data_IF_794592336362
#
_entry.id   IF_794592336362
#
_cell.length_a   1.000
_cell.length_b   1.000
_cell.length_c   1.000
_cell.angle_alpha   90.00
_cell.angle_beta   90.00
_cell.angle_gamma   90.00
#
_symmetry.space_group_name_H-M   'P 1'
#
loop_
_entity.id
_entity.type
_entity.pdbx_description
1 polymer ?
#
# COMPACT_ATOMS: atom_id res chain seq x y z
N UNK A 1 -64.28 -22.94 56.28
CA UNK A 1 -63.09 -21.82 56.21
C UNK A 1 -62.92 -22.97 54.45
N UNK A 2 -63.60 -22.66 52.82
CA UNK A 2 -63.48 -23.32 51.67
C UNK A 2 -62.14 -22.86 51.17
N UNK A 3 -60.93 -23.49 51.00
CA UNK A 3 -60.05 -23.23 50.04
C UNK A 3 -60.02 -22.91 48.63
N UNK A 4 -59.61 -21.08 48.35
CA UNK A 4 -59.72 -21.13 46.84
C UNK A 4 -58.58 -21.96 46.27
N UNK A 5 -59.65 -22.68 45.25
CA UNK A 5 -58.41 -23.22 43.96
C UNK A 5 -58.18 -22.55 43.12
N UNK A 6 -56.89 -21.99 43.27
CA UNK A 6 -56.10 -20.80 42.24
C UNK A 6 -56.21 -22.04 40.74
N UNK A 7 -56.61 -21.98 39.97
CA UNK A 7 -56.26 -22.37 38.60
C UNK A 7 -55.06 -21.77 37.37
N UNK A 8 -54.44 -22.97 37.54
CA UNK A 8 -53.18 -22.36 36.57
C UNK A 8 -54.05 -21.69 35.31
N UNK A 9 -53.65 -20.55 34.36
CA UNK A 9 -53.90 -20.04 33.04
C UNK A 9 -54.05 -21.43 32.14
N UNK A 10 -55.04 -21.53 31.65
CA UNK A 10 -54.76 -22.22 30.23
C UNK A 10 -53.91 -22.08 29.58
N UNK A 11 -53.04 -20.95 29.44
CA UNK A 11 -51.79 -20.64 28.49
C UNK A 11 -50.77 -22.17 29.01
N UNK A 12 -50.92 -22.22 30.28
CA UNK A 12 -49.72 -23.06 31.14
C UNK A 12 -49.66 -24.49 31.26
N UNK A 13 -50.88 -24.99 30.13
CA UNK A 13 -51.48 -26.98 30.59
C UNK A 13 -51.09 -27.19 29.25
N UNK A 14 -50.83 -26.09 28.22
CA UNK A 14 -50.40 -26.63 26.82
C UNK A 14 -48.68 -26.86 26.69
N UNK A 15 -48.05 -27.96 26.97
CA UNK A 15 -46.54 -27.60 27.07
C UNK A 15 -45.91 -27.34 25.59
N UNK A 16 -47.13 -27.39 24.60
CA UNK A 16 -46.42 -27.49 22.98
C UNK A 16 -46.64 -25.90 22.91
N UNK A 17 -47.77 -25.42 23.33
CA UNK A 17 -47.62 -23.59 23.00
C UNK A 17 -46.74 -22.94 24.01
N UNK A 18 -46.33 -23.52 25.15
CA UNK A 18 -45.29 -22.69 26.36
C UNK A 18 -44.26 -23.32 25.03
N UNK A 19 -43.45 -24.01 24.58
CA UNK A 19 -42.49 -24.23 23.96
C UNK A 19 -43.03 -23.00 22.46
N UNK A 20 -44.02 -23.03 21.42
CA UNK A 20 -43.83 -21.99 20.93
C UNK A 20 -43.79 -20.57 21.20
N UNK A 21 -44.29 -20.34 22.29
CA UNK A 21 -43.92 -19.09 22.82
C UNK A 21 -42.54 -18.33 23.35
N UNK A 22 -41.95 -19.60 24.31
CA UNK A 22 -40.54 -19.40 24.35
C UNK A 22 -39.76 -19.39 22.93
N UNK A 23 -40.00 -20.51 21.80
CA UNK A 23 -39.05 -20.09 21.06
C UNK A 23 -39.44 -18.63 20.74
N UNK A 24 -41.17 -18.21 19.66
CA UNK A 24 -40.94 -17.14 19.56
C UNK A 24 -40.34 -16.09 20.35
N UNK A 25 -40.17 -16.06 21.47
CA UNK A 25 -39.57 -15.23 22.19
C UNK A 25 -37.82 -15.05 21.89
N UNK A 26 -37.99 -15.87 22.25
CA UNK A 26 -36.10 -16.05 21.87
C UNK A 26 -35.45 -15.79 20.56
N UNK A 27 -36.09 -16.27 19.68
CA UNK A 27 -36.33 -16.07 18.25
C UNK A 27 -36.71 -14.18 18.03
N UNK A 28 -37.14 -14.00 18.57
CA UNK A 28 -38.16 -12.15 18.28
C UNK A 28 -36.99 -11.54 19.32
N UNK A 29 -36.38 -11.75 20.63
CA UNK A 29 -35.34 -10.86 20.87
C UNK A 29 -33.95 -11.09 20.37
N UNK A 30 -33.54 -12.44 19.96
CA UNK A 30 -32.45 -12.51 18.89
C UNK A 30 -31.94 -11.82 17.16
N UNK A 31 -33.35 -11.59 17.07
CA UNK A 31 -33.93 -10.65 15.60
C UNK A 31 -33.62 -9.32 16.64
N UNK A 32 -34.30 -8.93 17.66
CA UNK A 32 -33.75 -7.38 17.94
C UNK A 32 -32.56 -7.31 18.13
N UNK A 33 -32.04 -8.36 19.55
CA UNK A 33 -30.29 -8.17 19.46
C UNK A 33 -29.71 -7.51 18.86
N UNK A 34 -29.55 -8.98 17.03
CA UNK A 34 -29.05 -8.70 16.30
C UNK A 34 -29.62 -7.51 15.03
N UNK A 35 -30.82 -7.09 15.29
CA UNK A 35 -31.02 -5.57 14.72
C UNK A 35 -30.80 -4.16 15.59
N UNK A 36 -30.70 -4.68 16.75
CA UNK A 36 -30.28 -3.11 17.97
C UNK A 36 -28.69 -3.39 18.19
N UNK A 37 -28.08 -5.06 17.66
CA UNK A 37 -26.50 -5.19 17.99
C UNK A 37 -25.63 -4.10 17.00
N UNK A 38 -24.56 -3.31 18.33
CA UNK A 38 -24.27 -2.07 18.04
C UNK A 38 -22.33 -2.59 16.77
N UNK A 39 -22.93 -4.10 16.00
CA UNK A 39 -22.25 -3.90 14.99
C UNK A 39 -22.71 -3.37 13.87
N UNK A 40 -23.91 -2.53 13.74
CA UNK A 40 -23.96 -1.12 13.10
C UNK A 40 -23.57 0.04 13.37
N UNK A 41 -22.26 -0.03 13.17
CA UNK A 41 -21.32 1.49 13.02
C UNK A 41 -22.79 2.86 12.92
N UNK A 42 -22.93 3.60 13.81
CA UNK A 42 -23.35 4.58 13.75
C UNK A 42 -22.05 5.75 13.09
N UNK A 43 -22.17 5.72 12.03
CA UNK A 43 -21.07 6.81 11.05
C UNK A 43 -21.70 8.34 11.33
N UNK A 44 -20.99 9.16 11.96
CA UNK A 44 -21.24 10.18 12.20
C UNK A 44 -20.80 10.88 10.82
N UNK A 45 -20.91 10.59 9.98
CA UNK A 45 -21.11 11.50 8.61
C UNK A 45 -21.42 13.20 9.06
N UNK A 46 -20.28 13.63 8.78
CA UNK A 46 -20.24 14.82 8.99
C UNK A 46 -20.83 15.69 7.52
N UNK A 47 -21.53 16.09 7.38
CA UNK A 47 -22.04 17.16 6.09
C UNK A 47 -20.57 17.80 5.40
N UNK A 48 -19.95 18.12 5.93
CA UNK A 48 -19.01 18.86 5.39
C UNK A 48 -17.67 17.98 5.09
N UNK A 49 -17.70 16.73 5.42
CA UNK A 49 -16.80 15.79 4.64
C UNK A 49 -16.57 15.89 3.60
N UNK A 50 -15.62 16.17 2.93
CA UNK A 50 -15.07 15.62 1.53
C UNK A 50 -14.50 14.45 1.38
N UNK A 51 -15.30 13.35 1.77
CA UNK A 51 -14.93 12.23 1.62
C UNK A 51 -15.56 11.51 0.13
N UNK A 52 -14.36 10.60 -0.26
CA UNK A 52 -15.24 10.39 -1.92
C UNK A 52 -15.91 8.91 -1.50
N UNK A 53 -17.23 8.84 -1.79
CA UNK A 53 -17.70 7.64 -2.08
C UNK A 53 -16.89 6.32 -2.70
N UNK A 54 -16.96 4.92 -2.13
CA UNK A 54 -16.31 4.06 -2.44
C UNK A 54 -16.35 4.23 -3.92
N UNK A 55 -14.92 4.03 -4.79
CA UNK A 55 -14.96 4.37 -6.14
C UNK A 55 -14.98 3.02 -7.08
N UNK A 56 -15.13 1.82 -6.16
CA UNK A 56 -15.30 0.49 -6.62
C UNK A 56 -15.82 -0.73 -5.84
N UNK A 57 -16.86 -0.98 -6.39
CA UNK A 57 -17.25 -2.52 -5.40
C UNK A 57 -17.12 -3.39 -5.82
N UNK A 58 -15.98 -4.76 -4.78
CA UNK A 58 -15.85 -5.91 -6.04
C UNK A 58 -16.69 -6.82 -5.97
N UNK A 59 -16.65 -8.12 -6.61
CA UNK A 59 -17.48 -9.26 -6.55
C UNK A 59 -17.32 -9.79 -5.33
N UNK A 60 -18.23 -10.29 -4.84
CA UNK A 60 -18.41 -11.64 -3.23
C UNK A 60 -17.20 -12.46 -3.35
N UNK A 61 -16.97 -13.03 -4.79
CA UNK A 61 -16.10 -14.13 -4.21
C UNK A 61 -14.75 -13.76 -4.76
N UNK A 62 -13.95 -12.66 -4.89
CA UNK A 62 -13.11 -11.63 -4.85
C UNK A 62 -12.15 -11.70 -3.62
N UNK A 63 -10.93 -12.73 -3.88
CA UNK A 63 -9.79 -12.85 -2.99
C UNK A 63 -10.19 -13.70 -1.41
N UNK A 64 -11.30 -14.59 -1.61
CA UNK A 64 -11.70 -15.23 -0.53
C UNK A 64 -11.03 -16.38 -0.26
N UNK A 65 -9.83 -16.81 -0.83
CA UNK A 65 -9.13 -17.79 -0.81
C UNK A 65 -6.94 -17.34 -0.47
N UNK A 66 -7.18 -15.48 -0.67
CA UNK A 66 -5.65 -15.21 -0.31
C UNK A 66 -5.38 -14.68 0.57
N UNK A 67 -6.19 -14.93 1.72
CA UNK A 67 -5.72 -15.25 3.31
C UNK A 67 -6.54 -16.03 3.80
N UNK A 68 -5.81 -15.63 5.37
CA UNK A 68 -6.29 -16.46 6.37
C UNK A 68 -7.96 -15.91 6.66
N UNK A 69 -8.92 -16.94 7.35
CA UNK A 69 -10.20 -16.45 7.41
C UNK A 69 -10.79 -14.86 7.76
N UNK A 70 -11.36 -14.55 7.60
CA UNK A 70 -11.82 -13.10 7.60
C UNK A 70 -12.33 -13.15 8.99
N UNK A 71 -11.18 -12.05 9.75
CA UNK A 71 -11.71 -11.38 11.48
C UNK A 71 -12.60 -11.42 11.56
N UNK A 72 -13.77 -12.20 11.94
CA UNK A 72 -15.20 -11.38 12.37
C UNK A 72 -14.66 -10.46 13.53
N UNK A 73 -13.91 -9.55 13.51
CA UNK A 73 -13.92 -8.06 13.96
C UNK A 73 -14.84 -7.57 13.67
N UNK A 74 -15.64 -7.06 14.23
CA UNK A 74 -16.71 -6.02 14.11
C UNK A 74 -15.82 -4.65 13.91
N UNK A 75 -14.83 -4.02 13.26
CA UNK A 75 -14.21 -3.29 13.11
C UNK A 75 -14.91 -2.15 12.12
N UNK A 76 -16.02 -1.51 12.95
CA UNK A 76 -16.18 -0.24 12.29
C UNK A 76 -15.51 0.98 11.82
N UNK A 77 -14.97 0.65 10.97
CA UNK A 77 -13.93 1.58 10.25
C UNK A 77 -14.55 2.38 9.86
N UNK A 78 -14.78 3.60 10.47
CA UNK A 78 -15.11 4.82 10.09
C UNK A 78 -13.76 5.45 9.32
N UNK A 79 -13.86 6.28 8.20
CA UNK A 79 -12.60 6.62 7.57
C UNK A 79 -12.40 7.81 8.74
N UNK A 80 -10.90 8.16 8.90
CA UNK A 80 -9.91 8.53 10.31
C UNK A 80 -10.25 10.10 9.40
N UNK A 81 -10.75 10.78 10.20
CA UNK A 81 -11.61 12.36 10.10
C UNK A 81 -10.32 13.25 10.52
N UNK A 82 -9.86 13.91 9.74
CA UNK A 82 -8.37 14.70 9.32
C UNK A 82 -9.49 16.49 9.44
N UNK A 83 -9.46 17.10 10.09
CA UNK A 83 -10.07 18.72 9.90
C UNK A 83 -8.92 19.41 9.23
N UNK A 84 -7.75 19.02 9.20
CA UNK A 84 -6.16 19.35 8.44
C UNK A 84 -6.20 19.12 7.31
N UNK A 85 -7.27 18.56 6.38
CA UNK A 85 -7.21 18.03 4.76
C UNK A 85 -6.91 19.45 3.72
N UNK A 86 -7.78 20.63 4.10
CA UNK A 86 -7.92 21.43 3.58
C UNK A 86 -6.74 22.81 3.39
N UNK A 87 -5.47 22.14 4.72
CA UNK A 87 -4.55 22.62 5.04
C UNK A 87 -3.34 21.95 4.09
N UNK A 88 -3.23 20.95 4.04
CA UNK A 88 -2.28 19.93 3.40
C UNK A 88 -2.48 19.87 2.29
N UNK A 89 -3.94 19.79 2.00
CA UNK A 89 -4.44 20.29 0.36
C UNK A 89 -3.56 21.09 -0.44
N UNK A 90 -3.77 22.35 0.41
CA UNK A 90 -3.25 24.12 -0.09
C UNK A 90 -1.88 23.76 0.00
N UNK A 91 -1.32 23.40 1.09
CA UNK A 91 0.20 23.67 0.86
C UNK A 91 1.12 22.46 0.12
N UNK A 92 0.44 21.39 -0.33
CA UNK A 92 1.29 20.27 -1.13
C UNK A 92 1.30 20.58 -2.72
N UNK A 93 -0.75 21.80 -2.86
CA UNK A 93 -0.90 21.89 -4.15
C UNK A 93 0.27 22.83 -4.40
N UNK A 94 0.51 24.42 -3.82
CA UNK A 94 1.53 25.01 -3.43
C UNK A 94 2.51 24.53 -3.89
N UNK A 95 3.14 23.74 -3.16
CA UNK A 95 4.64 22.96 -3.75
C UNK A 95 4.95 22.19 -5.00
N UNK A 96 3.50 21.62 -5.03
CA UNK A 96 3.55 21.14 -6.94
C UNK A 96 3.68 21.93 -7.97
N UNK A 97 3.00 23.18 -7.54
CA UNK A 97 3.48 24.49 -8.71
C UNK A 97 4.72 24.80 -8.53
N UNK A 98 5.51 25.24 -7.65
CA UNK A 98 6.22 25.81 -6.84
C UNK A 98 7.44 25.26 -7.90
N UNK A 99 6.71 23.69 -7.87
CA UNK A 99 8.16 22.53 -8.27
C UNK A 99 8.47 22.57 -10.08
N UNK A 100 7.31 23.32 -10.50
CA UNK A 100 6.90 23.23 -12.01
C UNK A 100 7.86 24.30 -12.82
N UNK A 101 8.53 25.17 -11.48
CA UNK A 101 9.46 26.41 -12.22
C UNK A 101 11.28 26.06 -12.37
N UNK A 102 11.39 25.14 -11.64
CA UNK A 102 12.76 24.63 -11.09
C UNK A 102 12.69 23.19 -11.13
N UNK A 103 12.25 22.00 -11.42
CA UNK A 103 12.41 21.04 -11.80
C UNK A 103 13.80 20.45 -13.00
N UNK A 104 14.70 20.52 -12.48
CA UNK A 104 15.60 20.22 -14.03
C UNK A 104 15.37 18.48 -13.70
N UNK A 105 15.14 17.96 -15.08
CA UNK A 105 15.12 16.66 -15.28
C UNK A 105 16.43 15.51 -14.97
N UNK A 106 16.42 14.56 -13.92
CA UNK A 106 17.66 13.93 -13.45
C UNK A 106 17.75 13.17 -14.66
N UNK A 107 18.83 13.06 -15.28
CA UNK A 107 19.26 12.45 -16.58
C UNK A 107 19.57 10.88 -16.22
N UNK A 108 19.14 9.89 -16.38
CA UNK A 108 19.41 8.39 -16.30
C UNK A 108 20.24 7.65 -17.19
N UNK A 109 21.65 7.44 -16.90
CA UNK A 109 22.16 6.28 -17.81
C UNK A 109 21.12 5.47 -18.83
N UNK A 110 21.51 5.27 -20.17
CA UNK A 110 20.38 3.99 -20.97
C UNK A 110 21.93 3.04 -21.70
N UNK A 111 21.45 2.51 -21.78
CA UNK A 111 22.14 0.93 -22.35
C UNK A 111 21.62 -0.48 -22.49
N UNK A 112 22.37 -1.29 -22.07
CA UNK A 112 21.70 -2.76 -22.86
C UNK A 112 21.49 -3.48 -21.82
N UNK A 113 22.48 -3.37 -20.10
CA UNK A 113 22.79 -4.32 -19.77
C UNK A 113 21.69 -4.63 -18.38
N UNK A 114 21.53 -6.26 -18.38
CA UNK A 114 20.77 -6.36 -17.17
C UNK A 114 20.44 -5.95 -15.71
N UNK A 115 22.25 -5.79 -15.38
CA UNK A 115 22.72 -5.11 -14.12
C UNK A 115 21.89 -4.05 -13.56
N UNK A 116 21.45 -3.99 -12.54
CA UNK A 116 20.95 -2.94 -11.96
C UNK A 116 22.23 -2.26 -10.97
N UNK A 117 22.26 -0.61 -11.68
CA UNK A 117 23.48 0.31 -11.57
C UNK A 117 24.48 -0.21 -12.32
N UNK A 118 24.52 -1.18 -13.13
CA UNK A 118 26.13 -1.61 -13.92
C UNK A 118 26.57 -2.18 -13.36
N UNK A 119 28.14 -2.43 -13.88
CA UNK A 119 28.97 -2.71 -13.17
C UNK A 119 30.52 -1.81 -12.80
N UNK A 120 29.61 -0.83 -11.61
CA UNK A 120 30.75 -0.38 -11.23
C UNK A 120 31.19 -0.50 -10.13
N UNK A 121 32.73 0.25 -9.93
CA UNK A 121 33.00 -0.33 -8.65
C UNK A 121 32.61 0.33 -7.53
N UNK A 122 31.97 0.06 -6.32
CA UNK A 122 32.02 1.05 -4.89
C UNK A 122 32.35 2.38 -5.19
N UNK A 123 33.66 2.94 -5.25
CA UNK A 123 34.41 4.07 -5.20
C UNK A 123 33.67 4.89 -6.59
N UNK A 124 33.65 4.70 -7.72
CA UNK A 124 32.99 4.79 -8.64
C UNK A 124 31.17 5.13 -7.92
N UNK A 125 30.39 4.25 -7.34
CA UNK A 125 29.07 4.46 -7.41
C UNK A 125 29.11 5.33 -6.40
N UNK A 126 29.59 5.73 -5.58
CA UNK A 126 29.88 6.72 -4.30
C UNK A 126 29.85 8.31 -5.18
N UNK A 127 31.39 8.41 -6.37
CA UNK A 127 31.10 9.23 -6.90
C UNK A 127 30.23 10.25 -7.52
N UNK A 128 28.96 9.57 -7.67
CA UNK A 128 27.60 9.83 -8.14
C UNK A 128 26.42 10.45 -6.84
N UNK A 129 26.62 10.25 -5.64
CA UNK A 129 26.19 10.35 -4.44
C UNK A 129 25.97 12.07 -4.41
N UNK A 130 26.87 12.91 -4.73
CA UNK A 130 26.88 13.86 -5.00
C UNK A 130 26.96 14.71 -6.62
N UNK A 131 25.91 14.71 -6.26
CA UNK A 131 24.96 15.19 -7.62
C UNK A 131 24.94 16.67 -8.08
N UNK A 132 26.35 17.12 -8.24
CA UNK A 132 26.82 18.89 -8.84
C UNK A 132 26.27 19.34 -10.16
N UNK A 133 26.11 18.19 -11.07
CA UNK A 133 25.76 19.00 -12.54
C UNK A 133 25.31 18.26 -13.35
N UNK A 134 23.92 18.54 -13.89
CA UNK A 134 22.60 18.64 -14.28
C UNK A 134 23.18 17.70 -15.74
N UNK A 135 24.46 18.20 -16.79
CA UNK A 135 25.33 17.32 -17.41
C UNK A 135 25.75 15.49 -17.54
N UNK A 136 25.58 15.17 -16.04
CA UNK A 136 26.36 14.05 -15.79
C UNK A 136 25.00 12.59 -15.24
N UNK A 137 25.20 11.61 -16.09
CA UNK A 137 23.98 11.01 -16.57
C UNK A 137 24.46 9.89 -15.51
N UNK A 138 22.78 9.80 -14.13
CA UNK A 138 23.41 9.05 -12.79
C UNK A 138 22.92 7.50 -13.69
N UNK A 139 23.84 6.92 -12.63
CA UNK A 139 23.59 5.46 -13.39
C UNK A 139 22.76 4.57 -12.20
N UNK A 140 21.74 5.20 -12.45
CA UNK A 140 20.00 4.54 -10.88
C UNK A 140 19.68 3.85 -11.85
N UNK A 141 19.69 2.59 -11.17
CA UNK A 141 18.60 1.34 -11.64
C UNK A 141 19.40 0.69 -12.57
N UNK A 142 17.74 0.18 -13.66
CA UNK A 142 18.38 -0.84 -14.90
C UNK A 142 18.91 0.19 -15.73
N UNK A 143 19.58 0.28 -16.64
CA UNK A 143 20.56 0.72 -18.00
C UNK A 143 18.88 0.50 -19.10
N UNK A 144 18.43 -0.82 -19.45
CA UNK A 144 17.19 -1.23 -20.31
C UNK A 144 15.87 -0.31 -19.73
N UNK A 145 14.83 -0.26 -20.28
CA UNK A 145 14.16 0.46 -20.64
C UNK A 145 12.99 -0.37 -19.27
N UNK A 146 12.08 -0.10 -18.61
CA UNK A 146 11.16 -0.79 -17.49
C UNK A 146 10.36 -0.96 -18.92
N UNK A 147 9.69 -2.49 -18.73
CA UNK A 147 9.02 -3.07 -19.78
C UNK A 147 7.23 -2.73 -19.41
N UNK A 148 7.09 -1.38 -19.99
CA UNK A 148 5.83 -1.16 -20.01
C UNK A 148 5.56 -0.38 -21.53
N UNK A 149 4.20 -0.58 -21.32
CA UNK A 149 3.68 -0.04 -22.67
C UNK A 149 4.02 1.57 -22.86
N UNK A 150 4.29 2.52 -24.28
CA UNK A 150 4.40 3.57 -24.46
C UNK A 150 2.93 4.43 -23.99
N UNK A 151 1.65 3.86 -24.08
CA UNK A 151 0.74 4.69 -23.03
C UNK A 151 0.87 4.93 -21.85
N UNK A 152 0.94 4.05 -20.91
CA UNK A 152 1.37 3.91 -19.95
C UNK A 152 2.63 4.60 -19.34
N UNK A 153 3.52 4.71 -20.24
CA UNK A 153 4.89 5.50 -19.62
C UNK A 153 4.46 6.49 -19.96
N UNK A 154 3.70 7.22 -21.26
CA UNK A 154 2.80 8.69 -21.19
C UNK A 154 2.03 8.87 -20.08
N UNK A 155 1.17 8.23 -19.61
CA UNK A 155 0.31 8.22 -18.40
C UNK A 155 0.78 8.61 -16.82
N UNK A 156 2.04 8.02 -16.97
CA UNK A 156 3.22 7.70 -15.57
C UNK A 156 3.79 9.01 -15.58
N UNK A 157 4.47 9.66 -16.87
CA UNK A 157 4.91 10.76 -16.65
C UNK A 157 3.91 11.71 -16.53
N UNK A 158 2.68 11.99 -17.05
CA UNK A 158 1.88 12.93 -16.94
C UNK A 158 1.28 13.40 -15.22
N UNK A 159 1.60 12.24 -14.10
CA UNK A 159 1.70 12.53 -12.87
C UNK A 159 2.64 13.25 -12.40
N UNK A 160 1.98 14.78 -11.88
CA UNK A 160 2.96 15.94 -11.46
C UNK A 160 2.82 16.19 -9.76
N UNK A 161 1.76 15.65 -8.82
CA UNK A 161 1.79 16.14 -7.61
C UNK A 161 1.86 14.55 -7.13
N UNK A 162 1.23 14.09 -6.33
CA UNK A 162 1.68 12.53 -5.61
C UNK A 162 1.06 12.01 -6.28
N UNK A 163 1.92 10.62 -6.45
CA UNK A 163 1.80 9.18 -6.61
C UNK A 163 2.11 8.30 -6.02
N UNK A 164 0.62 7.68 -6.04
CA UNK A 164 0.62 6.67 -4.76
C UNK A 164 1.02 5.34 -5.93
N UNK A 165 2.12 4.26 -5.25
CA UNK A 165 2.45 2.99 -6.26
C UNK A 165 1.83 2.06 -5.27
N UNK A 166 1.87 1.06 -5.74
CA UNK A 166 1.61 -0.04 -5.55
C UNK A 166 1.59 -1.13 -6.50
N UNK A 167 2.55 -2.85 -6.21
CA UNK A 167 2.37 -3.93 -7.26
C UNK A 167 2.09 -5.12 -6.97
N UNK A 168 1.42 -5.84 -7.64
CA UNK A 168 1.05 -7.30 -7.47
C UNK A 168 1.58 -8.19 -8.42
N UNK A 169 2.71 -9.27 -8.23
CA UNK A 169 2.95 -9.80 -9.37
C UNK A 169 2.68 -11.25 -8.85
N UNK A 170 2.49 -12.18 -10.13
CA UNK A 170 2.36 -13.96 -9.58
C UNK A 170 1.17 -14.34 -8.98
N UNK A 171 0.28 -13.06 -8.82
CA UNK A 171 -1.27 -12.83 -8.09
C UNK A 171 -1.12 -13.08 -6.78
N UNK A 172 0.25 -12.58 -5.99
CA UNK A 172 0.07 -12.96 -4.74
C UNK A 172 -0.67 -12.53 -3.80
N UNK A 173 -1.32 -10.93 -4.06
CA UNK A 173 -2.27 -10.43 -3.61
C UNK A 173 -3.81 -10.09 -3.99
N UNK A 174 -4.47 -9.42 -3.31
CA UNK A 174 -5.48 -8.79 -4.16
C UNK A 174 -5.21 -7.05 -3.79
N UNK A 175 -6.23 -6.45 -4.84
CA UNK A 175 -6.13 -5.24 -4.81
C UNK A 175 -7.28 -4.63 -3.85
N UNK A 176 -6.36 -3.84 -3.27
CA UNK A 176 -7.05 -2.96 -1.94
C UNK A 176 -7.35 -1.52 -2.24
N UNK A 177 -8.49 -0.62 -2.76
CA UNK A 177 -8.87 0.40 -2.90
C UNK A 177 -8.88 1.68 -1.38
N UNK A 178 -8.11 2.03 -1.26
CA UNK A 178 -7.86 3.33 -0.20
C UNK A 178 -9.45 3.76 0.15
N UNK A 179 -9.00 4.31 1.32
CA UNK A 179 -10.74 3.58 2.16
C UNK A 179 -10.92 5.62 3.00
N UNK A 180 -9.66 6.66 3.09
CA UNK A 180 -10.49 8.09 3.73
C UNK A 180 -9.76 8.76 2.60
N UNK A 181 -10.29 9.07 1.07
CA UNK A 181 -9.77 9.95 0.49
C UNK A 181 -10.75 10.96 0.43
N UNK A 182 -9.63 12.28 0.39
CA UNK A 182 -10.46 13.33 0.05
C UNK A 182 -11.02 14.17 -0.92
N UNK A 183 -12.31 14.87 -1.62
CA UNK A 183 -13.28 15.10 -2.27
C UNK A 183 -12.09 15.53 -3.54
N UNK A 184 -10.69 16.59 -3.31
CA UNK A 184 -10.04 17.14 -4.21
C UNK A 184 -8.87 15.91 -3.95
N UNK A 185 -8.99 14.72 -3.46
CA UNK A 185 -7.50 14.46 -3.78
C UNK A 185 -7.30 13.98 -5.01
N UNK A 186 -7.80 13.19 -5.40
CA UNK A 186 -8.02 12.69 -7.48
C UNK A 186 -7.30 14.33 -7.94
N UNK A 187 -7.58 15.12 -7.91
CA UNK A 187 -6.94 16.08 -8.74
C UNK A 187 -5.43 16.86 -8.51
N UNK A 188 -4.80 15.94 -7.41
CA UNK A 188 -3.22 16.09 -7.03
C UNK A 188 -2.80 15.06 -7.18
N UNK A 189 -3.51 13.54 -6.81
CA UNK A 189 -3.05 12.52 -6.75
C UNK A 189 -3.27 11.26 -7.89
N UNK A 190 -2.11 10.64 -8.38
CA UNK A 190 -2.10 9.56 -9.04
C UNK A 190 -1.99 8.63 -8.30
N UNK A 191 -3.02 6.98 -9.10
CA UNK A 191 -2.94 5.96 -8.39
C UNK A 191 -2.09 5.00 -9.10
N UNK A 192 -1.00 3.91 -9.15
CA UNK A 192 -0.61 3.28 -10.10
C UNK A 192 -0.29 1.89 -9.51
N UNK A 193 -0.87 1.03 -10.17
CA UNK A 193 -0.68 -0.79 -9.90
C UNK A 193 0.02 -1.75 -10.81
N UNK A 194 1.42 -1.66 -10.36
CA UNK A 194 1.82 -2.77 -11.18
C UNK A 194 1.51 -3.96 -11.14
N UNK A 195 1.53 -4.81 -12.36
CA UNK A 195 0.95 -6.04 -12.64
C UNK A 195 1.46 -6.94 -13.72
N UNK A 196 2.15 -8.17 -13.50
CA UNK A 196 2.63 -8.86 -14.81
C UNK A 196 1.12 -9.66 -15.34
N UNK A 197 1.60 -10.37 -16.43
CA UNK A 197 0.24 -10.91 -17.15
C UNK A 197 -0.31 -12.18 -16.51
N UNK A 198 0.44 -12.71 -15.73
CA UNK A 198 -0.48 -13.59 -14.71
C UNK A 198 -1.76 -13.20 -13.64
N UNK A 199 -1.00 -11.92 -13.06
CA UNK A 199 -2.36 -11.12 -12.14
C UNK A 199 -3.29 -10.53 -13.23
N UNK A 200 -3.05 -10.31 -14.33
CA UNK A 200 -3.86 -9.08 -14.82
C UNK A 200 -4.95 -10.62 -15.89
N UNK A 201 -4.30 -11.93 -16.26
CA UNK A 201 -5.48 -12.63 -16.00
C UNK A 201 -6.41 -13.29 -15.11
N UNK A 202 -5.98 -13.27 -13.49
CA UNK A 202 -6.12 -13.87 -12.97
C UNK A 202 -7.85 -12.55 -12.10
N UNK A 203 -7.47 -11.54 -12.61
CA UNK A 203 -8.06 -10.26 -12.01
C UNK A 203 -9.12 -10.06 -13.47
N UNK A 204 -9.16 -10.57 -14.51
CA UNK A 204 -9.74 -11.06 -15.40
C UNK A 204 -10.87 -11.90 -15.31
N UNK A 205 -10.69 -13.00 -14.77
CA UNK A 205 -10.99 -14.53 -14.75
C UNK A 205 -12.14 -13.71 -13.59
N UNK A 206 -11.77 -12.91 -12.21
CA UNK A 206 -12.56 -12.72 -11.28
C UNK A 206 -13.24 -11.26 -11.75
N UNK A 207 -13.45 -11.02 -13.24
CA UNK A 207 -14.36 -9.98 -13.47
C UNK A 207 -14.37 -8.48 -12.67
N UNK A 208 -12.85 -8.21 -11.97
CA UNK A 208 -12.67 -7.21 -12.11
C UNK A 208 -11.79 -6.10 -12.79
N UNK A 209 -11.22 -6.70 -13.61
CA UNK A 209 -11.24 -5.84 -15.49
C UNK A 209 -11.77 -6.74 -16.39
N UNK A 210 -11.70 -6.24 -17.46
CA UNK A 210 -11.77 -6.70 -18.97
C UNK A 210 -10.58 -6.43 -19.98
N UNK A 211 -9.80 -8.00 -20.53
CA UNK A 211 -8.88 -7.60 -21.39
C UNK A 211 -8.91 -7.14 -22.53
N UNK A 212 -10.43 -7.36 -22.91
CA UNK A 212 -10.67 -6.34 -24.28
C UNK A 212 -10.50 -4.95 -23.83
N UNK A 213 -10.25 -4.45 -22.79
CA UNK A 213 -9.60 -3.00 -22.37
C UNK A 213 -8.31 -2.44 -23.19
N UNK A 214 -8.14 -1.33 -23.54
CA UNK A 214 -6.28 -1.34 -23.43
C UNK A 214 -6.00 -0.01 -22.62
N UNK A 215 -7.02 0.32 -21.37
CA UNK A 215 -6.85 0.65 -20.36
C UNK A 215 -7.42 0.03 -19.35
N UNK A 216 -6.60 -0.23 -17.93
CA UNK A 216 -7.04 -1.11 -16.88
C UNK A 216 -7.67 -0.17 -15.65
N UNK A 217 -8.84 0.60 -14.80
CA UNK A 217 -8.95 0.95 -13.72
C UNK A 217 -9.66 0.26 -12.84
N UNK A 218 -9.34 -0.07 -12.07
CA UNK A 218 -9.70 -0.46 -10.75
C UNK A 218 -9.89 0.17 -9.45
N UNK A 219 -11.01 1.41 -9.60
CA UNK A 219 -11.45 2.26 -8.77
C UNK A 219 -10.41 3.30 -8.94
N UNK A 220 -9.77 3.65 -7.84
CA UNK A 220 -8.72 4.71 -8.04
C UNK A 220 -7.11 3.94 -9.15
N UNK A 221 -7.24 2.69 -8.72
CA UNK A 221 -6.14 2.28 -9.77
C UNK A 221 -6.18 1.97 -10.72
N UNK A 222 -5.03 2.79 -11.43
CA UNK A 222 -4.66 2.49 -12.70
C UNK A 222 -4.17 1.00 -13.06
N UNK A 223 -3.78 0.25 -13.65
CA UNK A 223 -3.25 -0.71 -13.56
C UNK A 223 -2.24 -1.05 -14.79
N UNK A 224 -1.24 -0.78 -14.54
CA UNK A 224 -0.14 -1.33 -15.30
C UNK A 224 0.63 -2.69 -16.04
N UNK A 225 0.35 -3.00 -16.88
CA UNK A 225 0.97 -4.28 -17.15
C UNK A 225 2.51 -4.31 -17.11
N UNK A 226 3.42 -5.21 -16.49
CA UNK A 226 4.51 -4.88 -16.96
C UNK A 226 5.05 -6.76 -17.72
N UNK A 227 5.76 -6.11 -18.62
CA UNK A 227 6.36 -7.69 -19.30
C UNK A 227 7.44 -8.46 -18.35
N UNK A 228 6.74 -9.38 -18.01
CA UNK A 228 8.20 -10.45 -17.58
C UNK A 228 9.03 -11.08 -17.62
N UNK A 229 9.38 -11.23 -19.42
CA UNK A 229 10.09 -11.25 -20.14
C UNK A 229 11.87 -10.94 -20.04
N UNK A 230 11.45 -9.95 -19.11
CA UNK A 230 13.17 -9.18 -18.99
C UNK A 230 13.11 -8.89 -17.57
N UNK A 231 12.68 -9.23 -16.66
CA UNK A 231 12.56 -9.56 -15.19
C UNK A 231 12.97 -10.46 -14.45
N UNK A 232 13.40 -10.43 -13.09
CA UNK A 232 13.75 -11.50 -12.59
C UNK A 232 12.67 -12.73 -12.45
N UNK A 233 13.42 -14.29 -12.17
CA UNK A 233 12.62 -15.64 -12.42
C UNK A 233 11.83 -15.48 -10.93
N UNK A 234 12.12 -14.91 -9.95
CA UNK A 234 11.50 -14.76 -8.87
C UNK A 234 10.54 -13.20 -8.72
N UNK A 235 9.45 -13.54 -9.01
CA UNK A 235 8.18 -12.56 -8.86
C UNK A 235 8.30 -11.72 -7.96
N UNK A 236 8.97 -11.67 -6.24
CA UNK A 236 8.96 -11.04 -4.90
C UNK A 236 10.17 -9.84 -5.69
N UNK A 237 11.05 -10.16 -6.82
CA UNK A 237 12.09 -9.17 -6.86
C UNK A 237 11.38 -8.22 -8.03
N UNK A 238 10.70 -8.63 -8.42
CA UNK A 238 10.16 -7.87 -9.74
C UNK A 238 9.24 -6.87 -9.36
N UNK A 239 8.76 -6.79 -7.89
CA UNK A 239 8.06 -5.78 -6.74
C UNK A 239 9.35 -4.56 -6.29
N UNK A 240 10.13 -5.91 -6.30
CA UNK A 240 11.56 -3.96 -5.56
C UNK A 240 11.83 -2.94 -6.58
N UNK A 241 11.71 -3.26 -7.71
CA UNK A 241 11.98 -2.67 -9.01
C UNK A 241 10.92 -1.07 -8.64
N UNK A 242 10.11 -1.47 -9.15
CA UNK A 242 8.87 -0.13 -9.15
C UNK A 242 9.17 0.43 -7.80
N UNK A 243 9.29 -0.31 -6.35
CA UNK A 243 9.48 0.36 -5.47
C UNK A 243 10.83 1.09 -4.98
N UNK A 244 12.08 0.89 -5.47
CA UNK A 244 13.12 1.36 -5.45
C UNK A 244 13.09 2.77 -6.57
N UNK A 245 12.62 2.41 -7.50
CA UNK A 245 12.41 3.46 -9.35
C UNK A 245 11.30 4.48 -9.50
N UNK A 246 10.22 4.51 -7.93
CA UNK A 246 9.71 5.46 -8.32
C UNK A 246 9.63 6.97 -9.11
N UNK A 247 11.30 7.34 -8.81
CA UNK A 247 11.78 8.63 -8.87
C UNK A 247 12.48 9.04 -10.66
N UNK A 248 12.29 7.30 -11.16
CA UNK A 248 12.44 7.15 -12.60
C UNK A 248 11.22 6.43 -13.45
N UNK A 249 10.86 6.02 -12.74
CA UNK A 249 9.22 5.84 -13.52
C UNK A 249 8.27 7.14 -13.20
N UNK A 250 8.36 7.99 -12.48
CA UNK A 250 7.11 8.77 -12.50
C UNK A 250 8.02 10.54 -12.23
N UNK A 251 9.08 10.63 -13.54
CA UNK A 251 10.13 11.49 -13.21
C UNK A 251 9.34 13.25 -12.72
N UNK A 252 8.12 13.48 -13.31
CA UNK A 252 7.37 14.72 -12.68
C UNK A 252 6.57 14.63 -11.94
N UNK A 253 6.41 13.96 -10.76
CA UNK A 253 5.85 13.59 -9.95
C UNK A 253 6.34 14.56 -8.42
N UNK A 254 6.47 15.30 -7.88
CA UNK A 254 6.90 16.03 -6.90
C UNK A 254 7.04 15.18 -5.57
N UNK A 255 5.82 14.15 -5.36
CA UNK A 255 6.17 13.12 -4.03
C UNK A 255 5.68 12.16 -4.23
N UNK A 256 6.21 10.54 -4.18
CA UNK A 256 5.93 9.59 -4.01
C UNK A 256 5.38 8.69 -2.41
N UNK A 257 4.59 7.80 -2.94
CA UNK A 257 4.27 6.88 -1.71
C UNK A 257 4.43 5.73 -2.03
N UNK A 258 5.10 4.71 -1.79
CA UNK A 258 5.46 3.14 -2.47
C UNK A 258 3.96 2.43 -0.84
N UNK A 259 3.25 2.16 -1.47
CA UNK A 259 2.50 0.90 -0.75
C UNK A 259 2.44 -0.74 -1.12
N UNK A 260 2.82 -1.43 0.14
CA UNK A 260 2.64 -3.17 -0.52
C UNK A 260 1.60 -3.26 -0.63
N UNK A 261 1.12 -4.58 -1.29
CA UNK A 261 -0.38 -4.77 -1.84
C UNK A 261 -0.95 -5.35 -0.48
N UNK A 262 -0.27 -5.71 0.24
CA UNK A 262 -0.96 -6.34 1.41
C UNK A 262 -1.34 -5.39 1.90
N UNK A 263 -1.24 -4.06 2.51
CA UNK A 263 -1.46 -3.30 2.84
C UNK A 263 -2.76 -2.41 2.43
N UNK A 264 -3.74 -2.15 2.95
CA UNK A 264 -4.41 -0.83 2.46
C UNK A 264 -3.87 0.69 3.41
N UNK A 265 -4.42 1.35 2.40
CA UNK A 265 -4.25 3.35 2.64
C UNK A 265 -5.72 3.51 3.42
N UNK A 266 -5.02 4.01 4.55
CA UNK A 266 -6.57 4.25 5.71
C UNK A 266 -6.56 5.52 5.60
N UNK A 267 -5.29 6.27 5.46
CA UNK A 267 -5.33 7.73 5.66
C UNK A 267 -5.31 8.35 4.04
N UNK A 268 -5.69 9.72 3.67
CA UNK A 268 -5.15 10.38 2.90
C UNK A 268 -3.82 10.20 2.75
N UNK A 269 -3.38 10.34 1.55
CA UNK A 269 -1.57 10.34 0.99
C UNK A 269 -1.46 11.78 0.96
N UNK A 270 -2.35 12.82 0.95
CA UNK A 270 -1.91 14.00 0.93
C UNK A 270 -1.83 14.59 2.47
N UNK A 271 -2.00 14.02 3.51
CA UNK A 271 -2.28 14.00 5.00
C UNK A 271 -0.83 13.36 5.24
N UNK A 272 -0.76 11.99 4.90
CA UNK A 272 0.67 10.92 5.03
C UNK A 272 1.97 11.86 4.12
N UNK A 273 2.00 12.81 3.45
CA UNK A 273 3.15 13.54 3.31
C UNK A 273 3.43 14.80 3.97
N UNK A 274 2.23 15.14 4.03
CA UNK A 274 2.25 16.57 5.17
C UNK A 274 2.48 16.72 6.17
N UNK A 275 2.17 15.31 7.11
CA UNK A 275 2.83 14.92 8.68
C UNK A 275 3.88 14.26 8.59
N UNK A 276 4.09 13.63 7.63
CA UNK A 276 5.78 13.04 7.75
C UNK A 276 7.00 13.41 6.84
N UNK A 277 6.64 13.87 6.01
CA UNK A 277 7.45 14.44 4.90
C UNK A 277 7.51 16.13 5.24
N UNK A 278 6.65 16.43 4.64
CA UNK A 278 7.03 17.82 4.34
C UNK A 278 6.90 19.18 6.00
N UNK A 279 6.02 18.12 6.59
CA UNK A 279 6.07 19.41 8.37
C UNK A 279 7.42 19.01 9.13
N UNK A 280 7.98 17.82 8.68
CA UNK A 280 9.53 17.52 9.41
C UNK A 280 10.59 18.25 8.61
N UNK A 281 10.25 18.70 7.66
CA UNK A 281 11.18 19.35 6.03
C UNK A 281 12.45 17.94 6.29
N UNK A 282 12.15 16.48 5.69
CA UNK A 282 12.79 15.59 5.31
C UNK A 282 12.65 14.66 3.78
N UNK A 283 13.57 14.56 3.06
CA UNK A 283 13.34 14.56 2.27
C UNK A 283 12.88 12.86 1.87
N UNK A 284 12.65 11.82 2.71
CA UNK A 284 11.98 10.98 3.03
C UNK A 284 11.76 10.46 4.34
N UNK A 285 10.75 9.15 4.57
CA UNK A 285 9.76 8.69 5.32
C UNK A 285 9.70 7.37 5.16
N UNK A 286 10.18 6.61 6.18
CA UNK A 286 10.00 4.95 5.52
C UNK A 286 9.47 4.35 7.61
N UNK A 287 8.54 3.42 7.55
CA UNK A 287 7.81 2.83 8.41
C UNK A 287 9.13 1.79 9.82
N UNK A 288 9.16 2.48 10.47
CA UNK A 288 9.96 1.47 11.67
C UNK A 288 9.83 -0.09 11.46
N UNK A 289 10.34 -0.88 11.91
CA UNK A 289 10.41 -2.64 11.97
C UNK A 289 9.59 -2.38 12.79
N UNK A 290 8.67 -3.15 13.22
CA UNK A 290 8.03 -3.24 14.76
C UNK A 290 9.13 -3.98 15.51
N UNK A 291 9.70 -4.68 15.62
CA UNK A 291 11.07 -5.93 16.35
C UNK A 291 12.27 -5.34 16.03
N UNK A 292 12.76 -5.67 14.66
CA UNK A 292 14.23 -5.54 14.51
C UNK A 292 14.74 -4.13 14.64
N UNK A 293 15.77 -3.43 15.22
CA UNK A 293 16.45 -1.81 15.40
C UNK A 293 17.20 -1.71 14.57
N UNK A 294 18.05 -3.49 13.79
CA UNK A 294 19.19 -3.18 13.01
C UNK A 294 19.39 -3.79 12.01
N UNK A 295 19.41 -3.33 11.29
CA UNK A 295 19.80 -4.25 9.66
C UNK A 295 20.44 -5.56 9.81
N UNK A 296 21.55 -6.14 10.73
CA UNK A 296 22.08 -7.56 11.10
C UNK A 296 21.02 -8.44 11.64
N UNK A 297 19.97 -8.08 12.51
CA UNK A 297 19.21 -8.60 13.23
C UNK A 297 18.00 -9.20 11.92
N UNK A 298 17.73 -8.25 10.54
CA UNK A 298 16.48 -8.52 9.46
C UNK A 298 17.76 -9.63 8.88
N UNK A 299 19.30 -9.56 8.69
CA UNK A 299 19.77 -10.37 8.05
C UNK A 299 19.89 -12.16 8.62
N UNK A 300 20.26 -11.52 9.82
CA UNK A 300 20.20 -12.67 10.50
C UNK A 300 18.72 -13.35 10.74
N UNK A 301 17.93 -12.86 10.93
CA UNK A 301 16.12 -13.26 10.04
C UNK A 301 15.78 -14.14 9.07
N UNK A 302 16.32 -13.44 8.31
CA UNK A 302 16.07 -13.36 6.96
C UNK A 302 16.44 -14.81 6.49
N UNK A 303 17.72 -15.39 6.79
CA UNK A 303 18.48 -16.37 6.54
C UNK A 303 18.21 -17.55 7.58
N UNK A 304 18.03 -17.00 9.10
CA UNK A 304 17.44 -18.33 9.74
C UNK A 304 15.80 -18.78 9.40
N UNK A 305 14.96 -17.83 8.48
CA UNK A 305 13.80 -18.15 8.25
C UNK A 305 13.74 -18.71 6.77
N UNK A 306 14.82 -18.67 6.04
CA UNK A 306 14.85 -18.74 4.85
C UNK A 306 14.13 -18.10 3.87
N UNK A 307 13.78 -16.91 4.07
CA UNK A 307 13.25 -15.34 3.02
C UNK A 307 14.18 -15.37 1.91
N UNK A 308 15.12 -15.72 1.99
CA UNK A 308 16.08 -15.77 1.13
C UNK A 308 16.82 -17.06 1.27
N UNK A 309 17.22 -17.45 0.29
CA UNK A 309 17.45 -19.11 -0.41
C UNK A 309 19.50 -19.06 -0.20
N UNK A 310 19.61 -18.04 -0.50
CA UNK A 310 20.69 -17.64 -1.31
C UNK A 310 21.73 -17.03 0.20
N UNK A 311 22.07 -17.64 0.72
CA UNK A 311 22.66 -17.76 2.35
C UNK A 311 23.81 -16.74 2.19
N UNK A 312 24.83 -17.27 1.53
CA UNK A 312 26.46 -16.90 0.86
C UNK A 312 26.01 -15.50 0.56
N UNK A 313 25.15 -15.26 -0.34
CA UNK A 313 25.03 -13.95 -1.12
C UNK A 313 24.45 -12.85 0.05
N UNK A 314 23.97 -13.35 1.05
CA UNK A 314 23.28 -12.32 2.11
C UNK A 314 24.29 -11.60 2.80
N UNK A 315 25.45 -13.00 2.82
CA UNK A 315 26.64 -13.13 4.13
C UNK A 315 27.30 -11.70 3.69
N UNK A 316 27.56 -12.33 1.57
CA UNK A 316 29.16 -11.13 1.36
C UNK A 316 28.01 -10.06 1.24
N UNK A 317 26.84 -9.63 1.18
CA UNK A 317 26.32 -8.38 1.18
C UNK A 317 26.27 -7.78 2.43
N UNK A 318 26.38 -8.08 3.83
CA UNK A 318 26.01 -7.91 4.99
C UNK A 318 28.05 -7.38 5.32
N UNK A 319 28.55 -8.20 4.85
CA UNK A 319 29.87 -7.71 5.07
C UNK A 319 30.74 -6.31 4.20
N UNK A 320 29.89 -6.57 2.94
CA UNK A 320 30.31 -5.10 1.70
C UNK A 320 29.49 -4.01 2.51
N UNK A 321 28.62 -4.52 3.33
CA UNK A 321 28.05 -2.87 3.83
C UNK A 321 28.65 -2.55 5.01
N UNK A 322 29.49 -3.54 5.62
CA UNK A 322 30.34 -3.22 6.93
C UNK A 322 31.41 -2.53 6.60
N UNK A 323 32.10 -3.18 5.06
CA UNK A 323 33.00 -2.55 4.77
C UNK A 323 33.16 -1.10 3.96
N UNK A 324 31.93 -0.78 4.09
CA UNK A 324 31.01 0.77 2.97
C UNK A 324 31.26 1.31 4.40
N UNK A 325 31.06 0.88 5.71
CA UNK A 325 31.23 1.86 6.75
C UNK A 325 29.64 1.59 7.32
N UNK A 326 28.90 0.64 7.22
CA UNK A 326 27.25 0.43 8.08
C UNK A 326 28.14 -0.24 9.11
N UNK A 327 27.85 0.93 10.62
CA UNK A 327 27.84 0.54 11.60
C UNK A 327 26.51 -0.04 12.46
N UNK A 328 26.72 -0.48 13.10
CA UNK A 328 25.71 -1.01 14.02
C UNK A 328 24.67 0.05 15.02
N UNK A 329 23.68 0.00 14.91
CA UNK A 329 22.26 0.45 15.58
C UNK A 329 22.82 1.18 16.71
N UNK A 330 22.67 2.11 17.22
CA UNK A 330 23.01 2.82 19.01
C UNK A 330 22.45 3.64 19.24
N UNK A 331 21.95 3.36 20.97
CA UNK A 331 21.27 5.33 20.96
C UNK A 331 22.09 6.44 20.41
N UNK A 332 23.32 6.34 20.64
CA UNK A 332 24.04 7.84 20.00
C UNK A 332 23.29 8.09 18.45
N UNK A 333 23.04 7.05 17.96
CA UNK A 333 22.49 7.16 16.65
C UNK A 333 20.72 8.04 16.68
N UNK A 334 20.27 8.17 17.68
CA UNK A 334 19.19 9.04 18.16
C UNK A 334 19.07 10.75 17.04
N UNK A 335 18.64 11.37 16.36
CA UNK A 335 16.83 10.61 16.88
C UNK A 335 16.21 9.66 16.31
N UNK A 336 17.30 9.06 14.66
CA UNK A 336 17.16 7.95 14.19
C UNK A 336 16.94 6.65 14.90
N UNK A 337 15.38 6.29 14.68
CA UNK A 337 14.97 5.06 15.82
C UNK A 337 15.13 3.87 15.30
N UNK A 338 16.23 3.31 14.22
CA UNK A 338 16.54 2.22 14.01
C UNK A 338 18.09 2.15 12.89
N UNK A 339 18.37 1.54 12.46
CA UNK A 339 19.87 1.67 11.75
C UNK A 339 18.80 1.12 10.32
N UNK A 340 18.80 2.22 9.52
CA UNK A 340 18.23 1.96 8.26
C UNK A 340 19.26 1.07 7.02
N UNK A 341 18.84 -0.39 7.15
CA UNK A 341 19.34 -0.88 5.84
C UNK A 341 18.25 -0.48 4.24
N UNK A 342 18.86 0.45 3.38
CA UNK A 342 17.96 0.44 2.53
C UNK A 342 18.46 -0.91 1.59
N UNK A 343 18.42 -2.01 1.22
CA UNK A 343 19.06 -2.86 1.03
C UNK A 343 19.44 -2.69 -0.54
N UNK A 344 19.97 -2.55 -1.32
CA UNK A 344 20.00 -2.74 -2.93
C UNK A 344 20.89 -4.06 -3.15
#
# INVERSE_FOLDING_TARGET
MGKAKLSTPLIFQSKLLCFSLLYFFTTLFLALYTSLSPSKCLFRSSPFDPILTPLFTYPPSYGEHKYAIPTHRSSCSSPVYFSDYWLAFKEIQDLCQNSLEFSQRLRYMKGKSDRFGGNFSTQKRISYFQHSSDSVEIPCGFFKKFPVSNSDQIAMERCRGVVVVSAIFNDHDKIRQPKSLGYKTLDLVCFFLFVDDITLTRLDSHQIISRKSHKYNVGVWRVIKVSSKHLYENPAMNGVIPKFLLHRLFPNSKFSIWIDAKLQLMVDPLLLIHALVVSNNVDMAISKHPFFVHTMEEAMATARWRKWWDVDGLRLQMETYCDNGLLPWTPNKLPYPSGIGISL
#
